data_IF_621367764802
#
_entry.id   IF_621367764802
#
_cell.length_a   1.000
_cell.length_b   1.000
_cell.length_c   1.000
_cell.angle_alpha   90.00
_cell.angle_beta   90.00
_cell.angle_gamma   90.00
#
_symmetry.space_group_name_H-M   'P 1'
#
loop_
_entity.id
_entity.type
_entity.pdbx_description
1 polymer ?
#
# COMPACT_ATOMS: atom_id res chain seq x y z
N UNK A 1 -20.20 -23.12 -11.93
CA UNK A 1 -20.42 -22.57 -13.13
C UNK A 1 -19.44 -21.50 -13.46
N UNK A 2 -19.96 -20.43 -13.24
CA UNK A 2 -18.61 -19.25 -13.57
C UNK A 2 -17.62 -18.97 -13.07
N UNK A 3 -17.31 -19.59 -11.85
CA UNK A 3 -15.89 -19.75 -11.25
C UNK A 3 -14.89 -20.56 -12.35
N UNK A 4 -15.69 -21.70 -12.84
CA UNK A 4 -15.11 -22.25 -13.92
C UNK A 4 -15.05 -21.79 -15.04
N UNK A 5 -15.67 -21.44 -15.55
CA UNK A 5 -15.86 -20.24 -16.92
C UNK A 5 -14.48 -18.84 -16.71
N UNK A 6 -14.30 -18.68 -15.75
CA UNK A 6 -13.63 -17.27 -15.18
C UNK A 6 -11.79 -18.28 -15.23
N UNK A 7 -11.68 -19.22 -14.47
CA UNK A 7 -10.25 -19.98 -14.81
C UNK A 7 -9.88 -20.40 -16.00
N UNK A 8 -10.98 -21.11 -16.73
CA UNK A 8 -10.80 -21.52 -18.10
C UNK A 8 -10.25 -20.22 -18.98
N UNK A 9 -10.96 -19.14 -18.78
CA UNK A 9 -10.77 -17.84 -19.63
C UNK A 9 -9.26 -17.38 -19.25
N UNK A 10 -8.82 -17.50 -18.29
CA UNK A 10 -7.52 -16.93 -18.14
C UNK A 10 -6.37 -17.92 -17.95
N UNK A 11 -6.55 -19.15 -18.03
CA UNK A 11 -5.42 -20.35 -18.76
C UNK A 11 -5.50 -20.24 -19.98
N UNK A 12 -6.39 -20.32 -21.11
CA UNK A 12 -6.63 -20.26 -22.27
C UNK A 12 -7.25 -18.75 -22.73
N UNK A 13 -6.72 -17.79 -22.67
CA UNK A 13 -7.30 -16.42 -22.87
C UNK A 13 -6.90 -16.44 -24.36
N UNK A 14 -8.24 -15.60 -25.21
CA UNK A 14 -8.01 -15.32 -26.87
C UNK A 14 -7.01 -14.48 -27.46
N UNK A 15 -6.25 -13.81 -26.02
CA UNK A 15 -5.27 -12.85 -26.82
C UNK A 15 -4.35 -12.97 -25.10
N UNK A 16 -2.90 -13.19 -25.79
CA UNK A 16 -2.23 -13.34 -24.74
C UNK A 16 -2.23 -11.63 -23.69
N UNK A 17 -2.07 -11.61 -22.37
CA UNK A 17 -2.13 -10.76 -22.26
C UNK A 17 -0.93 -10.03 -21.81
N UNK A 18 0.40 -11.17 -21.74
CA UNK A 18 1.83 -10.04 -21.84
C UNK A 18 2.08 -9.33 -22.63
N UNK A 19 1.62 -9.88 -24.29
CA UNK A 19 1.71 -9.57 -25.14
C UNK A 19 0.63 -8.19 -25.81
N UNK A 20 -0.61 -8.69 -25.45
CA UNK A 20 -1.10 -7.15 -25.71
C UNK A 20 -1.08 -6.05 -24.46
N UNK A 21 -0.17 -6.42 -23.82
CA UNK A 21 -0.05 -5.37 -22.43
C UNK A 21 1.07 -4.39 -23.10
N UNK A 22 2.15 -5.39 -23.33
CA UNK A 22 3.28 -5.04 -23.67
C UNK A 22 3.00 -3.91 -24.98
N UNK A 23 1.93 -4.33 -25.83
CA UNK A 23 1.97 -3.50 -27.55
C UNK A 23 1.18 -2.27 -27.26
N UNK A 24 0.30 -1.87 -25.46
CA UNK A 24 -0.16 -0.75 -25.19
C UNK A 24 1.05 0.10 -24.86
N UNK A 25 2.07 0.00 -24.76
CA UNK A 25 3.28 0.90 -24.10
C UNK A 25 3.41 2.25 -24.81
N UNK A 26 3.47 2.10 -26.01
CA UNK A 26 3.29 3.36 -27.06
C UNK A 26 2.04 4.50 -26.62
N UNK A 27 0.97 4.05 -26.46
CA UNK A 27 -0.78 4.21 -26.42
C UNK A 27 -0.31 4.87 -25.05
N UNK A 28 0.01 4.41 -24.51
CA UNK A 28 0.51 4.44 -22.56
C UNK A 28 1.33 5.63 -22.37
N UNK A 29 2.70 5.71 -22.87
CA UNK A 29 3.88 6.68 -23.54
C UNK A 29 2.61 7.85 -23.90
N UNK A 30 2.13 8.13 -24.92
CA UNK A 30 1.72 9.37 -25.23
C UNK A 30 0.50 9.69 -24.68
N UNK A 31 -0.87 8.80 -24.31
CA UNK A 31 -1.69 9.18 -22.97
C UNK A 31 -0.80 10.47 -22.19
N UNK A 32 -0.26 9.51 -21.55
CA UNK A 32 0.56 9.99 -19.98
C UNK A 32 1.45 11.51 -20.53
N UNK A 33 1.78 11.54 -21.75
CA UNK A 33 2.66 12.94 -22.12
C UNK A 33 1.91 13.76 -22.59
N UNK A 34 0.81 13.56 -23.53
CA UNK A 34 -0.46 14.47 -23.40
C UNK A 34 -0.83 15.26 -22.42
N UNK A 35 -1.01 13.96 -21.54
CA UNK A 35 -2.08 14.82 -20.12
C UNK A 35 -1.51 15.22 -19.47
N UNK A 36 0.23 15.49 -19.43
CA UNK A 36 1.24 16.22 -18.66
C UNK A 36 1.28 17.67 -19.30
N UNK A 37 1.05 17.96 -20.71
CA UNK A 37 1.81 18.60 -21.34
C UNK A 37 0.40 19.53 -21.43
N UNK A 38 -0.69 18.92 -21.86
CA UNK A 38 -1.52 19.89 -21.29
C UNK A 38 -2.53 19.79 -20.00
N UNK A 39 -1.23 20.17 -19.08
CA UNK A 39 -1.60 20.16 -17.34
C UNK A 39 -3.39 19.56 -16.82
N UNK A 40 -3.20 18.33 -17.31
CA UNK A 40 -5.18 17.94 -17.05
C UNK A 40 -5.45 17.70 -15.20
N UNK A 41 -3.82 17.28 -15.17
CA UNK A 41 -3.64 17.53 -13.31
C UNK A 41 -3.95 18.56 -12.46
N UNK A 42 -3.19 19.73 -12.95
CA UNK A 42 -3.63 20.78 -11.99
C UNK A 42 -5.08 21.30 -12.26
N UNK A 43 -5.06 20.90 -14.08
CA UNK A 43 -6.73 21.31 -13.94
C UNK A 43 -7.83 20.95 -12.88
N UNK A 44 -7.34 19.53 -13.11
CA UNK A 44 -8.75 19.01 -12.46
C UNK A 44 -8.49 19.30 -10.89
N UNK A 45 -7.57 19.71 -9.72
CA UNK A 45 -7.02 20.19 -8.88
C UNK A 45 -8.34 21.33 -9.25
N UNK A 46 -7.45 22.65 -9.53
CA UNK A 46 -8.00 23.95 -9.51
C UNK A 46 -9.56 23.61 -9.32
N UNK A 47 -9.95 22.95 -10.82
CA UNK A 47 -11.74 22.35 -10.84
C UNK A 47 -11.98 22.14 -9.63
N UNK A 48 -11.58 21.32 -8.88
CA UNK A 48 -12.63 20.66 -7.74
C UNK A 48 -11.78 22.08 -6.13
N UNK A 49 -10.51 22.41 -6.23
CA UNK A 49 -10.34 23.11 -5.01
C UNK A 49 -10.32 22.62 -3.75
N UNK A 50 -9.98 23.68 -2.73
CA UNK A 50 -9.92 23.38 -1.51
C UNK A 50 -11.63 23.52 -0.88
N UNK A 51 -12.11 24.02 -1.39
CA UNK A 51 -13.46 23.80 -0.28
C UNK A 51 -14.87 22.68 -0.67
N UNK A 52 -14.44 22.13 -2.68
CA UNK A 52 -14.81 21.48 -2.34
C UNK A 52 -14.62 19.74 -1.96
N UNK A 53 -13.16 19.91 -2.18
CA UNK A 53 -12.50 18.94 -0.74
C UNK A 53 -12.83 18.84 0.62
N UNK A 54 -12.89 19.71 0.69
CA UNK A 54 -13.29 20.12 2.48
C UNK A 54 -14.85 19.59 2.88
N UNK A 55 -15.48 19.89 2.13
CA UNK A 55 -17.05 19.76 2.37
C UNK A 55 -16.96 18.10 2.53
N UNK A 56 -16.66 17.40 0.80
CA UNK A 56 -16.49 16.51 1.06
C UNK A 56 -15.77 15.08 1.93
N UNK A 57 -15.09 16.21 2.65
CA UNK A 57 -14.49 15.05 3.59
C UNK A 57 -14.89 15.02 4.92
N UNK A 58 -15.15 16.39 4.93
CA UNK A 58 -16.20 16.59 6.13
C UNK A 58 -17.49 15.89 6.09
N UNK A 59 -18.28 16.15 5.74
CA UNK A 59 -19.97 15.72 5.30
C UNK A 59 -19.59 14.03 4.92
N UNK A 60 -19.21 13.51 4.53
CA UNK A 60 -18.73 12.09 4.46
C UNK A 60 -18.12 11.60 4.77
N UNK A 61 -16.56 11.91 4.46
CA UNK A 61 -15.64 11.22 4.77
C UNK A 61 -15.55 11.04 6.50
N UNK A 62 -16.04 12.03 7.25
CA UNK A 62 -16.16 12.08 8.63
C UNK A 62 -16.86 10.80 9.28
N UNK A 63 -17.79 10.67 8.45
CA UNK A 63 -19.00 9.09 8.77
C UNK A 63 -18.38 8.43 8.49
N UNK A 64 -17.58 7.74 7.99
CA UNK A 64 -16.85 6.68 7.04
C UNK A 64 -15.75 6.13 7.65
N UNK A 65 -14.91 7.13 8.18
CA UNK A 65 -13.93 6.88 9.32
C UNK A 65 -14.07 6.22 10.13
N UNK A 66 -14.98 6.16 11.19
CA UNK A 66 -14.89 5.20 12.29
C UNK A 66 -15.08 4.40 11.63
N UNK A 67 -16.15 4.06 11.07
CA UNK A 67 -16.26 2.36 11.01
C UNK A 67 -15.71 2.05 9.98
N UNK A 68 -14.97 2.39 8.99
CA UNK A 68 -13.90 1.99 8.41
C UNK A 68 -12.80 1.49 9.02
N UNK A 69 -12.26 2.09 10.38
CA UNK A 69 -11.09 2.17 11.06
C UNK A 69 -11.73 0.88 11.79
N UNK A 70 -13.05 0.59 12.54
CA UNK A 70 -13.30 -0.50 12.99
C UNK A 70 -13.51 -1.46 12.36
N UNK A 71 -13.69 -1.55 10.92
CA UNK A 71 -14.18 -2.79 10.28
C UNK A 71 -12.45 -3.40 9.60
N UNK A 72 -11.45 -2.51 9.57
CA UNK A 72 -10.66 -2.75 9.74
C UNK A 72 -9.12 -3.35 10.45
N UNK A 73 -9.89 -3.03 11.77
CA UNK A 73 -9.24 -3.72 13.28
C UNK A 73 -8.71 -5.12 13.32
N UNK A 74 -9.49 -6.28 12.91
CA UNK A 74 -9.11 -7.40 12.59
C UNK A 74 -8.02 -7.75 11.31
N UNK A 75 -8.49 -7.32 10.30
CA UNK A 75 -7.14 -7.18 9.09
C UNK A 75 -5.54 -7.02 9.97
N UNK A 76 -5.86 -5.74 10.34
CA UNK A 76 -4.56 -4.97 11.20
C UNK A 76 -4.13 -5.81 12.32
N UNK A 77 -5.21 -6.73 13.08
CA UNK A 77 -4.47 -7.35 13.90
C UNK A 77 -3.82 -8.72 13.86
N UNK A 78 -4.40 -9.32 12.24
CA UNK A 78 -4.25 -10.14 11.88
C UNK A 78 -2.69 -9.83 11.46
N UNK A 79 -2.50 -9.10 10.41
CA UNK A 79 -1.25 -8.58 10.12
C UNK A 79 -0.29 -8.21 10.62
N UNK A 80 -0.43 -7.08 11.90
CA UNK A 80 0.96 -6.64 12.67
C UNK A 80 0.69 -7.34 13.61
N UNK A 81 -0.47 -8.28 13.80
CA UNK A 81 0.31 -9.20 15.72
C UNK A 81 0.99 -9.93 15.57
N UNK A 82 1.27 -10.73 14.52
CA UNK A 82 2.52 -11.41 14.81
C UNK A 82 4.05 -11.07 14.93
N UNK A 83 4.03 -9.78 14.62
CA UNK A 83 4.94 -8.55 14.38
C UNK A 83 5.31 -7.94 15.60
N UNK A 84 4.59 -7.22 15.99
CA UNK A 84 4.11 -6.89 17.47
C UNK A 84 4.66 -7.82 18.31
N UNK A 85 3.83 -8.53 18.72
CA UNK A 85 4.51 -9.98 19.64
C UNK A 85 6.16 -10.78 19.39
N UNK A 86 6.70 -10.37 18.25
CA UNK A 86 8.06 -10.51 17.89
C UNK A 86 8.70 -9.56 18.86
N UNK A 87 8.21 -7.85 18.34
CA UNK A 87 8.82 -7.35 19.02
C UNK A 87 8.78 -7.14 20.66
N UNK A 88 7.53 -7.65 21.11
CA UNK A 88 7.51 -7.31 22.60
C UNK A 88 8.11 -8.18 23.19
N UNK A 89 8.65 -9.72 22.26
CA UNK A 89 9.51 -10.98 22.94
C UNK A 89 11.06 -10.38 23.06
N UNK A 90 11.79 -9.43 22.27
CA UNK A 90 12.85 -9.28 22.15
C UNK A 90 13.05 -8.53 23.45
N UNK A 91 14.36 -9.38 23.70
CA UNK A 91 15.33 -8.52 24.84
C UNK A 91 16.67 -8.05 23.98
N UNK A 92 16.19 -6.29 23.97
CA UNK A 92 17.40 -5.66 23.40
C UNK A 92 18.48 -5.55 24.32
N UNK A 93 19.89 -5.10 23.59
CA UNK A 93 20.97 -4.95 24.26
C UNK A 93 21.16 -3.76 24.91
N UNK A 94 21.93 -3.49 25.84
CA UNK A 94 22.12 -2.64 26.74
C UNK A 94 22.12 -0.87 26.14
N UNK A 95 20.88 -0.36 26.54
CA UNK A 95 21.04 1.22 25.74
C UNK A 95 22.26 2.32 26.28
N UNK A 96 22.67 3.31 25.44
CA UNK A 96 23.61 4.16 25.50
C UNK A 96 23.32 5.31 25.70
N UNK A 97 23.92 6.17 25.90
CA UNK A 97 23.62 7.89 25.45
C UNK A 97 23.01 7.92 24.21
N UNK A 98 22.76 9.42 23.89
CA UNK A 98 22.08 9.22 22.69
C UNK A 98 22.97 9.60 22.29
N UNK A 99 23.18 9.29 20.33
CA UNK A 99 24.01 9.46 19.28
C UNK A 99 24.70 8.33 19.60
N UNK A 100 25.01 7.46 20.65
CA UNK A 100 26.25 6.14 20.92
C UNK A 100 25.85 5.41 19.74
N UNK A 101 26.84 5.02 18.76
CA UNK A 101 26.70 4.24 17.68
C UNK A 101 26.57 2.80 18.50
N UNK A 102 26.88 2.69 19.35
CA UNK A 102 26.35 1.39 20.03
C UNK A 102 25.14 1.29 20.15
N UNK A 103 24.42 1.84 20.16
CA UNK A 103 22.58 1.69 19.88
C UNK A 103 21.92 1.54 18.60
N UNK A 104 22.92 1.69 17.31
CA UNK A 104 22.89 0.86 16.31
C UNK A 104 22.76 -0.45 16.14
N UNK A 105 23.17 -1.49 17.25
CA UNK A 105 23.20 -3.02 17.81
C UNK A 105 21.30 -2.88 18.37
N UNK A 106 20.86 -2.32 18.83
CA UNK A 106 19.34 -2.39 19.25
C UNK A 106 18.63 -2.58 17.66
N UNK A 107 19.14 -1.56 16.88
CA UNK A 107 18.17 -1.58 15.65
C UNK A 107 18.18 -2.67 14.95
N UNK A 108 19.76 -2.91 14.51
CA UNK A 108 19.93 -4.02 13.76
C UNK A 108 19.29 -5.83 14.88
N UNK A 109 19.17 -5.86 16.13
CA UNK A 109 18.17 -6.63 16.73
C UNK A 109 16.72 -6.99 16.25
N UNK A 110 16.28 -5.65 16.18
CA UNK A 110 14.72 -5.51 15.87
C UNK A 110 14.55 -5.63 14.44
N UNK A 111 15.52 -5.01 13.47
CA UNK A 111 15.58 -5.45 11.73
C UNK A 111 15.58 -6.93 11.50
N UNK A 112 16.71 -7.45 12.05
CA UNK A 112 16.56 -9.17 12.02
C UNK A 112 15.51 -9.60 12.71
N UNK A 113 15.01 -9.51 13.80
CA UNK A 113 13.64 -10.36 13.98
C UNK A 113 12.67 -10.27 13.40
N UNK A 114 12.30 -9.14 12.78
CA UNK A 114 11.08 -8.49 12.00
C UNK A 114 11.62 -9.48 10.45
N UNK A 115 12.07 -9.16 10.00
CA UNK A 115 13.04 -9.39 8.67
C UNK A 115 12.79 -11.08 8.18
N UNK A 116 13.72 -12.32 9.66
CA UNK A 116 13.30 -12.95 10.16
C UNK A 116 11.96 -13.80 10.35
N UNK A 117 10.79 -13.06 11.09
CA UNK A 117 9.61 -13.32 11.00
C UNK A 117 8.66 -13.36 9.67
N UNK A 118 9.01 -12.13 8.98
CA UNK A 118 8.67 -12.10 7.29
C UNK A 118 8.81 -13.65 7.00
N UNK A 119 9.77 -13.84 6.51
CA UNK A 119 10.13 -14.82 5.83
C UNK A 119 9.57 -16.15 6.18
N UNK A 120 9.48 -16.33 7.41
CA UNK A 120 9.25 -17.82 7.96
C UNK A 120 8.06 -17.91 8.25
N UNK A 121 6.92 -16.98 7.72
CA UNK A 121 5.40 -16.85 7.96
C UNK A 121 5.03 -16.64 9.79
#
# INVERSE_FOLDING_TARGET
MRAADYEAGVRSPRRDWKTETAAAEPRYIEGVTKAATEKRFGKGVARVGTAKWQRKSIDVGTARFGPGVAAAGPDYEEGFGPYRDVIAGLTLPQKYTTGDDRNLARVATVTKALHDKKIRG
#
